data_IF_790765013633
#
_entry.id   IF_790765013633
#
_cell.length_a   1.000
_cell.length_b   1.000
_cell.length_c   1.000
_cell.angle_alpha   90.00
_cell.angle_beta   90.00
_cell.angle_gamma   90.00
#
_symmetry.space_group_name_H-M   'P 1'
#
loop_
_entity.id
_entity.type
_entity.pdbx_description
1 polymer ?
#
# COMPACT_ATOMS: atom_id res chain seq x y z
N UNK A 1 -23.03 29.91 64.55
CA UNK A 1 -22.87 28.36 64.47
C UNK A 1 -21.97 28.31 62.92
N UNK A 2 -20.57 28.44 62.87
CA UNK A 2 -19.70 28.10 62.07
C UNK A 2 -19.60 26.35 61.51
N UNK A 3 -20.14 26.44 60.46
CA UNK A 3 -19.73 25.26 59.58
C UNK A 3 -18.27 25.15 58.60
N UNK A 4 -17.69 24.32 58.98
CA UNK A 4 -16.36 24.45 57.81
C UNK A 4 -16.67 23.56 56.62
N UNK A 5 -16.40 24.03 55.65
CA UNK A 5 -16.46 22.79 54.32
C UNK A 5 -15.07 22.98 53.87
N UNK A 6 -14.11 21.61 53.65
CA UNK A 6 -13.34 21.21 53.67
C UNK A 6 -13.06 21.55 51.89
N UNK A 7 -11.99 22.16 51.06
CA UNK A 7 -12.18 21.97 49.89
C UNK A 7 -10.92 21.00 49.84
N UNK A 8 -11.19 20.25 49.30
CA UNK A 8 -10.09 18.49 49.02
C UNK A 8 -9.41 19.46 47.24
N UNK A 9 -8.45 20.55 47.39
CA UNK A 9 -7.53 20.61 46.31
C UNK A 9 -6.74 19.44 45.69
N UNK A 10 -7.27 19.31 44.31
CA UNK A 10 -6.45 18.25 43.89
C UNK A 10 -5.15 18.56 43.21
N UNK A 11 -4.12 18.13 43.69
CA UNK A 11 -2.25 18.39 42.88
C UNK A 11 -2.37 17.82 41.34
N UNK A 12 -2.77 18.32 40.46
CA UNK A 12 -1.86 18.20 38.93
C UNK A 12 -0.92 18.25 38.78
N UNK A 13 0.18 17.20 38.95
CA UNK A 13 1.02 17.05 38.84
C UNK A 13 1.29 17.81 37.13
N UNK A 14 2.78 18.10 37.02
CA UNK A 14 3.20 18.55 35.82
C UNK A 14 3.61 17.20 34.79
N UNK A 15 2.73 16.62 34.04
CA UNK A 15 3.19 16.21 32.84
C UNK A 15 4.67 16.49 32.16
N UNK A 16 5.23 15.70 32.21
CA UNK A 16 6.62 16.14 31.66
C UNK A 16 6.08 16.72 29.59
N UNK A 17 6.39 18.34 29.66
CA UNK A 17 6.05 18.88 28.50
C UNK A 17 7.54 18.15 27.12
N UNK A 18 7.00 17.24 26.31
CA UNK A 18 7.61 16.44 25.04
C UNK A 18 8.69 17.70 24.56
N UNK A 19 9.97 17.03 24.61
CA UNK A 19 11.19 18.18 24.15
C UNK A 19 10.54 18.52 22.29
N UNK A 20 11.40 19.51 21.91
CA UNK A 20 10.88 19.92 20.71
C UNK A 20 10.86 19.14 20.09
N UNK A 21 9.91 18.94 18.31
CA UNK A 21 9.58 18.39 18.05
C UNK A 21 10.96 17.92 17.01
N UNK A 22 11.27 16.58 16.97
CA UNK A 22 12.28 15.72 16.99
C UNK A 22 12.09 15.75 15.24
N UNK A 23 12.57 16.61 13.76
CA UNK A 23 12.17 16.04 12.81
C UNK A 23 13.21 14.62 12.41
N UNK A 24 12.56 13.85 13.26
CA UNK A 24 12.69 12.50 12.68
C UNK A 24 12.81 12.31 10.67
N UNK A 25 13.85 13.09 10.33
CA UNK A 25 14.11 11.88 9.25
C UNK A 25 14.27 10.77 9.24
N UNK A 26 13.09 9.45 9.57
CA UNK A 26 13.79 8.70 8.97
C UNK A 26 13.02 8.26 7.44
N UNK A 27 14.37 8.09 6.91
CA UNK A 27 14.77 7.38 5.65
C UNK A 27 13.78 6.30 6.00
N UNK A 28 12.35 5.75 5.36
CA UNK A 28 12.19 4.44 4.95
C UNK A 28 13.14 3.46 5.02
N UNK A 29 14.20 3.00 4.94
CA UNK A 29 14.52 1.58 4.50
C UNK A 29 13.22 0.85 4.75
N UNK A 30 12.67 0.39 3.26
CA UNK A 30 11.84 -0.22 3.30
C UNK A 30 12.37 -1.84 3.24
N UNK A 31 12.78 -1.98 4.09
CA UNK A 31 13.38 -3.49 4.85
C UNK A 31 12.51 -3.97 5.19
N UNK A 32 11.79 -5.23 4.95
CA UNK A 32 11.57 -6.10 5.73
C UNK A 32 12.23 -7.14 5.86
N UNK A 33 12.36 -7.30 7.45
CA UNK A 33 12.94 -8.02 7.80
C UNK A 33 12.61 -9.52 8.04
N UNK A 34 12.86 -10.52 7.22
CA UNK A 34 12.39 -12.13 6.96
C UNK A 34 12.37 -12.64 8.20
N UNK A 35 11.90 -12.13 9.62
CA UNK A 35 12.38 -12.85 10.66
C UNK A 35 11.13 -13.68 10.96
N UNK A 36 9.95 -13.77 9.77
CA UNK A 36 8.61 -14.81 9.26
C UNK A 36 9.01 -15.50 8.16
N UNK A 37 9.02 -16.77 8.65
CA UNK A 37 9.44 -17.60 7.39
C UNK A 37 7.53 -17.90 6.50
N UNK A 38 6.59 -17.08 6.95
CA UNK A 38 5.61 -17.38 6.46
C UNK A 38 5.46 -16.30 5.45
N UNK A 39 6.22 -15.10 5.95
CA UNK A 39 5.87 -13.85 4.65
C UNK A 39 6.41 -14.07 3.11
N UNK A 40 5.65 -13.63 2.04
CA UNK A 40 6.44 -13.74 0.76
C UNK A 40 7.91 -13.06 0.59
N UNK A 41 8.71 -13.56 0.07
CA UNK A 41 10.14 -13.61 -0.26
C UNK A 41 10.26 -14.20 -1.31
N UNK A 42 10.20 -13.28 -2.58
CA UNK A 42 10.65 -13.65 -3.56
C UNK A 42 12.10 -14.82 -3.80
N UNK A 43 13.28 -14.54 -3.15
CA UNK A 43 14.08 -15.11 -2.99
C UNK A 43 14.37 -16.70 -2.89
N UNK A 44 13.23 -17.19 -2.02
CA UNK A 44 13.01 -18.30 -1.47
C UNK A 44 12.89 -19.64 -2.42
N UNK A 45 11.85 -19.25 -4.09
CA UNK A 45 11.92 -19.90 -4.99
C UNK A 45 9.98 -19.89 -5.01
N UNK A 46 9.90 -19.59 -5.80
CA UNK A 46 7.90 -19.44 -6.14
C UNK A 46 7.93 -19.71 -7.95
N UNK A 47 7.00 -20.21 -7.96
CA UNK A 47 6.49 -20.23 -9.87
C UNK A 47 5.76 -18.62 -10.24
N UNK A 48 5.14 -18.69 -9.29
CA UNK A 48 4.11 -16.95 -9.26
C UNK A 48 4.81 -16.09 -8.31
N UNK A 49 4.38 -15.06 -8.71
CA UNK A 49 4.75 -13.90 -7.88
C UNK A 49 3.51 -12.65 -8.36
N UNK A 50 2.58 -12.51 -7.16
CA UNK A 50 1.09 -11.96 -7.33
C UNK A 50 1.72 -10.57 -7.23
N UNK A 51 1.43 -9.17 -7.10
CA UNK A 51 1.36 -8.09 -7.05
C UNK A 51 -0.12 -7.38 -7.17
N UNK A 52 -0.22 -7.18 -5.76
CA UNK A 52 -1.88 -6.72 -5.62
C UNK A 52 -1.50 -5.37 -4.92
N UNK A 53 -2.24 -4.23 -5.37
CA UNK A 53 -2.62 -3.18 -4.97
C UNK A 53 -2.83 -2.68 -3.43
N UNK A 54 -2.33 -2.10 -2.83
CA UNK A 54 -2.21 -2.23 -1.30
C UNK A 54 -2.30 -0.79 -0.80
N UNK A 55 -2.84 0.61 -1.50
CA UNK A 55 -3.48 2.18 -1.40
C UNK A 55 -4.14 2.89 -2.41
N UNK A 56 -4.17 3.89 -1.74
CA UNK A 56 -4.86 4.56 -3.04
C UNK A 56 -4.11 4.93 -3.68
N UNK A 57 -4.69 5.88 -4.53
CA UNK A 57 -3.84 6.52 -6.01
C UNK A 57 -4.61 7.78 -6.21
N UNK A 58 -3.91 9.11 -6.33
CA UNK A 58 -3.99 10.27 -7.08
C UNK A 58 -5.11 10.71 -7.51
N UNK A 59 -5.40 10.22 -8.87
CA UNK A 59 -6.33 10.31 -9.36
C UNK A 59 -7.73 11.07 -8.36
N UNK A 60 -8.48 11.59 -8.84
CA UNK A 60 -10.06 12.13 -8.02
C UNK A 60 -11.12 11.63 -8.68
N UNK A 61 -11.10 10.78 -9.24
CA UNK A 61 -12.14 9.31 -9.92
C UNK A 61 -12.19 8.06 -9.44
N UNK A 62 -12.92 7.89 -8.18
CA UNK A 62 -13.46 6.95 -7.97
C UNK A 62 -13.90 5.64 -9.08
N UNK A 63 -14.01 5.82 -10.51
CA UNK A 63 -13.56 5.26 -11.57
C UNK A 63 -11.74 4.67 -11.24
N UNK A 64 -11.22 4.88 -10.54
CA UNK A 64 -9.64 4.92 -11.22
C UNK A 64 -8.91 3.62 -11.02
N UNK A 65 -8.09 3.34 -11.69
CA UNK A 65 -7.32 1.77 -11.90
C UNK A 65 -5.92 2.24 -11.62
N UNK A 66 -5.74 1.21 -11.31
CA UNK A 66 -4.16 1.36 -11.28
C UNK A 66 -3.38 0.90 -11.95
N UNK A 67 -2.56 1.40 -12.54
CA UNK A 67 -1.94 1.14 -14.08
C UNK A 67 -0.15 0.33 -13.48
N UNK A 68 0.23 -0.80 -14.37
CA UNK A 68 1.31 -1.02 -14.19
C UNK A 68 2.09 -1.25 -15.83
N UNK A 69 3.18 -0.37 -15.62
CA UNK A 69 3.35 -0.42 -17.53
C UNK A 69 4.60 -0.91 -17.32
N UNK A 70 5.59 -1.59 -16.20
CA UNK A 70 6.17 -2.62 -16.61
C UNK A 70 6.94 -3.49 -15.56
N UNK A 71 6.77 -4.77 -15.49
CA UNK A 71 7.31 -5.73 -14.65
C UNK A 71 8.38 -6.04 -15.01
N UNK A 72 10.02 -6.36 -14.30
CA UNK A 72 11.17 -6.61 -15.00
C UNK A 72 11.13 -8.26 -13.51
N UNK A 73 11.59 -9.18 -13.55
CA UNK A 73 12.39 -9.87 -13.04
C UNK A 73 13.64 -10.36 -13.09
N UNK A 74 14.31 -10.67 -11.75
CA UNK A 74 15.80 -11.26 -12.01
C UNK A 74 16.42 -12.30 -11.26
N UNK A 75 16.97 -13.12 -11.67
CA UNK A 75 17.63 -14.52 -10.79
C UNK A 75 19.24 -13.68 -10.85
N UNK A 76 19.94 -14.32 -10.13
CA UNK A 76 21.25 -14.58 -10.09
C UNK A 76 21.92 -14.62 -11.45
N UNK A 77 21.11 -15.25 -12.67
CA UNK A 77 21.63 -15.63 -13.62
C UNK A 77 21.06 -14.71 -14.73
N UNK A 78 20.50 -13.96 -14.54
CA UNK A 78 19.69 -12.34 -15.33
C UNK A 78 18.30 -12.65 -14.94
N UNK A 79 17.73 -11.72 -16.24
CA UNK A 79 16.19 -11.32 -16.40
C UNK A 79 15.70 -12.54 -17.27
N UNK A 80 14.54 -12.52 -16.41
CA UNK A 80 13.67 -13.99 -16.91
C UNK A 80 12.39 -13.21 -18.06
N UNK A 81 12.24 -14.24 -18.32
CA UNK A 81 10.75 -14.04 -19.50
C UNK A 81 9.71 -14.23 -18.95
N UNK A 82 9.11 -13.48 -18.79
CA UNK A 82 7.53 -13.68 -17.59
C UNK A 82 5.92 -13.71 -19.04
N UNK A 83 5.30 -14.46 -18.06
CA UNK A 83 4.00 -13.69 -18.94
C UNK A 83 3.02 -13.55 -17.75
N UNK A 84 2.41 -12.61 -18.41
CA UNK A 84 1.12 -12.17 -16.83
C UNK A 84 -0.65 -12.50 -16.80
N UNK A 85 -1.18 -12.58 -15.70
CA UNK A 85 -2.31 -12.69 -15.98
C UNK A 85 -2.99 -11.40 -14.77
N UNK A 86 -4.39 -11.61 -14.58
CA UNK A 86 -4.97 -10.86 -13.82
C UNK A 86 -5.56 -11.71 -13.20
N UNK A 87 -5.68 -11.99 -11.55
CA UNK A 87 -6.63 -12.86 -10.97
C UNK A 87 -8.16 -11.84 -10.82
N UNK A 88 -8.00 -10.27 -10.70
CA UNK A 88 -8.89 -9.98 -10.00
C UNK A 88 -8.81 -8.57 -10.80
N UNK A 89 -9.92 -7.70 -11.11
CA UNK A 89 -9.63 -6.46 -11.24
C UNK A 89 -8.78 -6.05 -12.51
N UNK A 90 -9.59 -5.80 -13.64
CA UNK A 90 -8.61 -5.71 -15.22
C UNK A 90 -9.36 -5.03 -15.76
N UNK A 91 -9.13 -4.27 -16.74
CA UNK A 91 -9.87 -3.70 -17.85
C UNK A 91 -9.28 -4.24 -18.82
N UNK A 92 -10.21 -5.03 -20.11
CA UNK A 92 -9.63 -5.78 -21.33
C UNK A 92 -9.11 -4.70 -22.28
N UNK A 93 -9.09 -3.64 -22.66
CA UNK A 93 -8.17 -3.09 -23.49
C UNK A 93 -7.03 -2.57 -22.81
N UNK A 94 -6.29 -3.16 -21.44
CA UNK A 94 -5.22 -2.36 -21.47
C UNK A 94 -4.69 -4.03 -20.45
N UNK A 95 -4.59 -4.99 -21.42
CA UNK A 95 -4.73 -6.77 -20.78
C UNK A 95 -3.11 -6.78 -19.94
N UNK A 96 -2.88 -7.82 -18.82
CA UNK A 96 -2.00 -7.94 -18.48
C UNK A 96 -0.55 -8.23 -18.79
N UNK A 97 -0.40 -8.56 -20.15
CA UNK A 97 0.20 -8.92 -20.72
C UNK A 97 1.24 -7.76 -21.31
N UNK A 98 0.92 -6.42 -21.04
CA UNK A 98 1.69 -5.22 -21.19
C UNK A 98 2.34 -4.75 -20.14
N UNK A 99 2.02 -5.22 -18.98
CA UNK A 99 3.12 -5.66 -18.26
C UNK A 99 4.12 -6.04 -18.31
N UNK A 100 4.41 -6.69 -19.04
CA UNK A 100 5.89 -7.43 -18.79
C UNK A 100 5.95 -7.60 -20.40
N UNK A 101 5.66 -6.62 -21.63
CA UNK A 101 6.22 -6.77 -23.14
C UNK A 101 7.17 -6.34 -23.49
N UNK A 102 8.30 -5.94 -22.51
CA UNK A 102 9.49 -5.02 -22.23
C UNK A 102 8.88 -3.13 -23.23
N UNK A 103 8.03 -3.44 -23.22
CA UNK A 103 7.60 -1.15 -23.60
C UNK A 103 7.36 -0.89 -22.36
N UNK A 104 7.95 0.26 -21.70
CA UNK A 104 7.09 1.24 -20.46
C UNK A 104 6.75 1.94 -21.25
N UNK A 105 6.36 2.34 -22.00
CA UNK A 105 5.37 3.21 -22.66
C UNK A 105 3.80 2.27 -23.22
N UNK A 106 3.93 1.03 -22.71
CA UNK A 106 2.37 0.57 -22.45
C UNK A 106 2.53 0.40 -21.30
N UNK A 107 1.05 0.23 -20.64
CA UNK A 107 0.71 -0.94 -19.56
C UNK A 107 -0.51 -1.75 -19.45
N UNK A 108 -0.96 -2.42 -18.50
CA UNK A 108 -1.82 -3.17 -18.09
C UNK A 108 -3.11 -1.89 -17.02
N UNK A 109 -3.71 -2.17 -17.01
CA UNK A 109 -4.51 -1.47 -16.29
C UNK A 109 -5.99 -2.46 -15.53
N UNK A 110 -6.27 -2.07 -14.17
CA UNK A 110 -7.03 -2.66 -13.06
C UNK A 110 -8.05 -2.28 -13.43
N UNK A 111 -9.15 -2.99 -13.10
CA UNK A 111 -10.51 -2.26 -12.88
C UNK A 111 -11.24 -1.29 -12.10
N UNK A 112 -11.80 -0.38 -13.09
CA UNK A 112 -11.78 0.81 -12.61
C UNK A 112 -13.17 0.97 -11.83
N UNK A 113 -13.56 -0.39 -11.43
CA UNK A 113 -15.33 -0.17 -10.49
C UNK A 113 -14.60 -0.90 -9.36
N UNK A 114 -13.45 -0.79 -8.68
CA UNK A 114 -12.44 -1.00 -7.76
C UNK A 114 -12.75 0.05 -6.81
N UNK A 115 -11.72 1.03 -7.45
CA UNK A 115 -12.40 2.45 -6.94
C UNK A 115 -10.83 2.80 -5.92
N UNK A 116 -10.15 3.10 -7.06
CA UNK A 116 -8.65 3.14 -6.18
C UNK A 116 -8.38 4.70 -5.69
N UNK A 117 -9.31 5.54 -5.90
CA UNK A 117 -9.05 6.96 -5.69
C UNK A 117 -8.67 7.25 -4.44
N UNK A 118 -7.92 8.23 -4.04
CA UNK A 118 -7.99 8.12 -2.27
C UNK A 118 -9.00 9.03 -1.75
N UNK A 119 -9.93 9.25 -2.91
CA UNK A 119 -11.38 9.95 -1.96
C UNK A 119 -12.12 8.75 -1.34
N UNK A 120 -11.85 7.77 -2.08
CA UNK A 120 -12.79 6.31 -1.76
C UNK A 120 -12.02 4.89 -1.41
N UNK A 121 -11.41 5.36 -1.28
CA UNK A 121 -10.02 4.33 -0.91
C UNK A 121 -10.25 4.04 0.49
N UNK A 122 -10.13 2.02 0.84
CA UNK A 122 -10.50 1.70 2.36
C UNK A 122 -9.53 0.81 2.10
N UNK A 123 -9.22 -0.06 3.49
CA UNK A 123 -8.46 -1.01 3.25
C UNK A 123 -9.29 -2.36 2.84
N UNK A 124 -10.42 -2.23 2.69
CA UNK A 124 -11.09 -3.67 1.85
C UNK A 124 -10.65 -3.75 0.67
N UNK A 125 -10.28 -2.46 0.15
CA UNK A 125 -10.15 -2.68 -1.25
C UNK A 125 -8.45 -3.29 -1.37
N UNK A 126 -7.70 -3.73 -0.95
CA UNK A 126 -6.32 -4.17 -0.77
C UNK A 126 -6.55 -5.57 -1.79
N UNK A 127 -5.90 -5.74 -2.64
CA UNK A 127 -5.58 -7.14 -3.38
C UNK A 127 -6.93 -7.00 -4.80
N UNK A 128 -7.43 -6.00 -4.60
CA UNK A 128 -8.86 -5.83 -5.33
C UNK A 128 -8.53 -5.38 -6.61
N UNK A 129 -7.55 -5.01 -7.32
CA UNK A 129 -6.19 -5.18 -8.43
C UNK A 129 -5.43 -5.85 -8.28
N UNK A 130 -5.23 -6.87 -9.06
CA UNK A 130 -3.63 -8.06 -9.22
C UNK A 130 -3.51 -8.32 -10.43
N UNK A 131 -1.99 -8.14 -10.50
CA UNK A 131 -1.23 -8.71 -11.23
C UNK A 131 -0.60 -9.92 -10.98
N UNK A 132 -0.67 -11.02 -11.85
CA UNK A 132 0.55 -12.30 -11.93
C UNK A 132 1.10 -12.57 -12.73
N UNK A 133 2.41 -12.61 -12.20
CA UNK A 133 3.79 -12.90 -12.89
C UNK A 133 3.58 -14.62 -12.88
N UNK A 134 3.78 -15.07 -14.20
CA UNK A 134 4.52 -16.54 -14.11
C UNK A 134 5.63 -16.72 -14.61
N UNK A 135 6.30 -17.28 -13.92
CA UNK A 135 7.95 -17.09 -13.96
C UNK A 135 8.50 -18.29 -14.71
N UNK A 136 7.63 -19.08 -15.41
CA UNK A 136 7.89 -19.88 -16.01
C UNK A 136 8.29 -21.67 -15.63
N UNK A 137 8.95 -21.57 -14.51
CA UNK A 137 9.43 -22.56 -13.64
C UNK A 137 9.53 -21.70 -12.39
N UNK A 138 9.64 -23.21 -11.26
CA UNK A 138 9.99 -21.81 -10.00
C UNK A 138 11.15 -21.49 -10.15
N UNK A 139 11.65 -20.24 -9.55
CA UNK A 139 12.80 -19.50 -9.52
C UNK A 139 12.88 -18.56 -8.33
N UNK A 140 13.73 -18.32 -8.26
CA UNK A 140 14.45 -17.52 -6.89
C UNK A 140 15.21 -16.33 -7.47
N UNK A 141 13.95 -15.04 -7.07
CA UNK A 141 14.21 -13.89 -7.28
C UNK A 141 14.66 -13.17 -7.08
N UNK A 142 15.77 -12.60 -7.01
CA UNK A 142 16.71 -11.47 -6.06
C UNK A 142 16.58 -10.14 -6.52
N UNK A 143 15.63 -9.59 -7.64
CA UNK A 143 15.16 -8.16 -7.85
C UNK A 143 13.83 -8.43 -8.64
N UNK A 144 12.81 -7.47 -8.63
CA UNK A 144 12.22 -7.28 -9.19
C UNK A 144 12.03 -5.97 -9.49
N UNK A 145 11.89 -5.24 -10.36
CA UNK A 145 11.69 -3.85 -10.82
C UNK A 145 10.40 -3.80 -11.23
N UNK A 146 9.50 -2.97 -10.56
CA UNK A 146 7.69 -2.34 -10.85
C UNK A 146 8.07 -1.15 -10.97
N UNK A 147 7.60 -0.76 -12.99
CA UNK A 147 6.92 1.02 -13.23
C UNK A 147 5.65 1.03 -13.62
N UNK A 148 5.58 2.40 -12.48
CA UNK A 148 4.18 3.22 -12.84
C UNK A 148 4.17 4.34 -13.48
N UNK A 149 4.13 4.40 -14.27
CA UNK A 149 4.71 5.56 -15.63
C UNK A 149 5.46 6.93 -15.19
N UNK A 150 5.91 7.15 -14.25
CA UNK A 150 6.61 8.31 -13.81
C UNK A 150 6.20 9.44 -13.36
N UNK A 151 6.63 10.27 -13.17
CA UNK A 151 6.31 11.43 -12.28
C UNK A 151 5.11 12.20 -12.82
N UNK A 152 4.11 12.70 -11.77
CA UNK A 152 3.14 12.82 -12.19
C UNK A 152 1.81 11.56 -12.89
N UNK A 153 2.28 10.25 -12.55
CA UNK A 153 1.46 9.48 -12.48
C UNK A 153 0.27 9.49 -11.69
N UNK A 154 -1.11 9.67 -12.16
CA UNK A 154 -2.17 9.70 -11.49
C UNK A 154 -3.06 8.30 -11.24
N UNK A 155 -2.13 7.46 -11.76
CA UNK A 155 -2.95 5.85 -11.89
C UNK A 155 -2.41 4.87 -10.95
N UNK A 156 -0.33 5.26 -10.73
CA UNK A 156 0.15 5.26 -9.19
C UNK A 156 -0.37 4.91 -8.16
N UNK A 157 -0.38 3.57 -7.79
CA UNK A 157 0.01 2.94 -6.13
C UNK A 157 0.94 3.12 -5.13
N UNK A 158 0.93 3.62 -3.76
CA UNK A 158 1.67 3.91 -2.76
C UNK A 158 2.41 2.63 -2.63
N UNK A 159 1.33 1.91 -2.56
CA UNK A 159 1.88 0.49 -1.88
C UNK A 159 1.61 -0.86 -2.73
N UNK A 160 1.98 -1.44 -2.42
CA UNK A 160 2.02 -3.43 -3.26
C UNK A 160 1.97 -4.26 -1.98
N UNK A 161 0.84 -5.36 -2.50
CA UNK A 161 1.33 -6.56 -1.60
C UNK A 161 2.25 -7.28 -2.55
N UNK A 162 3.03 -8.10 -2.29
CA UNK A 162 3.82 -9.46 -2.50
C UNK A 162 3.21 -10.56 -2.50
N UNK A 163 2.47 -11.56 -3.32
CA UNK A 163 2.16 -12.51 -2.68
C UNK A 163 3.11 -13.68 -3.81
N UNK A 164 3.41 -14.72 -2.82
CA UNK A 164 4.64 -15.56 -3.81
C UNK A 164 3.66 -16.73 -3.43
N UNK A 165 3.88 -17.73 -4.38
CA UNK A 165 2.88 -19.25 -4.88
C UNK A 165 3.62 -20.12 -5.83
N UNK A 166 3.21 -21.40 -5.51
CA UNK A 166 3.19 -22.50 -6.25
C UNK A 166 2.34 -22.81 -7.76
N UNK A 167 1.20 -22.06 -7.23
CA UNK A 167 -0.13 -22.58 -7.92
C UNK A 167 -0.78 -21.20 -8.25
N UNK A 168 -1.92 -20.92 -9.42
CA UNK A 168 -2.57 -19.95 -9.86
C UNK A 168 -3.70 -19.86 -8.94
N UNK A 169 -4.27 -21.19 -8.46
CA UNK A 169 -5.37 -20.87 -7.47
C UNK A 169 -4.89 -20.02 -6.16
N UNK A 170 -5.48 -19.12 -6.36
CA UNK A 170 -5.37 -18.05 -4.54
C UNK A 170 -5.78 -19.16 -3.69
N UNK A 171 -5.80 -20.00 -2.83
CA UNK A 171 -5.93 -20.91 -1.66
C UNK A 171 -5.18 -19.89 -0.18
N UNK A 172 -6.39 -20.13 0.91
CA UNK A 172 -5.63 -19.31 1.76
C UNK A 172 -4.82 -20.09 2.42
N UNK A 173 -3.40 -20.54 2.39
CA UNK A 173 -2.54 -21.48 2.62
C UNK A 173 -1.27 -20.26 1.76
N UNK A 174 -1.74 -19.00 1.05
CA UNK A 174 -0.24 -18.48 0.83
C UNK A 174 0.03 -18.02 1.80
N UNK A 175 1.52 -17.51 1.32
CA UNK A 175 2.23 -16.49 2.48
C UNK A 175 1.61 -15.84 2.74
N UNK A 176 1.99 -15.01 3.90
CA UNK A 176 1.54 -13.76 4.39
C UNK A 176 2.48 -12.67 3.24
N UNK A 177 1.20 -11.80 2.71
CA UNK A 177 1.53 -11.38 1.72
C UNK A 177 2.94 -9.98 1.95
N UNK A 178 3.98 -9.96 1.90
CA UNK A 178 5.01 -8.60 1.61
C UNK A 178 4.28 -7.30 1.36
N UNK A 179 4.22 -6.85 2.27
CA UNK A 179 3.96 -5.01 1.99
C UNK A 179 5.22 -4.16 1.87
N UNK A 180 5.22 -3.63 0.58
CA UNK A 180 6.18 -2.41 0.23
C UNK A 180 5.45 -0.86 0.22
N UNK A 181 6.04 -0.13 0.17
CA UNK A 181 6.05 1.33 -0.21
C UNK A 181 7.25 0.78 -2.22
N UNK A 182 5.99 2.09 -2.86
CA UNK A 182 6.94 2.40 -4.04
C UNK A 182 6.61 3.14 -4.69
N UNK A 183 7.26 3.48 -5.72
CA UNK A 183 7.51 4.75 -6.42
C UNK A 183 6.11 4.90 -7.52
N UNK A 184 6.10 6.12 -7.99
CA UNK A 184 5.06 6.51 -9.06
C UNK A 184 6.15 5.99 -10.06
N UNK A 185 7.07 5.85 -10.33
CA UNK A 185 8.13 6.14 -11.37
C UNK A 185 8.86 4.82 -11.66
N UNK A 186 9.95 4.24 -10.80
CA UNK A 186 10.46 2.77 -10.66
C UNK A 186 10.61 2.21 -9.14
N UNK A 187 10.28 1.30 -8.84
CA UNK A 187 10.29 0.61 -7.86
C UNK A 187 11.68 -0.68 -8.13
N UNK A 188 12.80 -0.80 -7.44
CA UNK A 188 13.39 -1.42 -7.11
C UNK A 188 13.66 -2.55 -6.19
N UNK A 189 12.72 -3.54 -6.19
CA UNK A 189 12.83 -4.27 -5.05
C UNK A 189 14.02 -5.74 -5.19
N UNK A 190 14.98 -5.96 -4.19
CA UNK A 190 16.13 -6.64 -4.08
C UNK A 190 15.66 -7.62 -2.76
N UNK A 191 15.83 -8.77 -3.33
CA UNK A 191 15.48 -9.83 -2.18
C UNK A 191 16.87 -10.54 -2.13
N UNK A 192 16.49 -10.90 -0.44
CA UNK A 192 17.52 -12.17 -0.21
C UNK A 192 16.89 -13.22 1.07
N UNK A 193 17.67 -13.72 1.29
CA UNK A 193 17.33 -14.51 2.45
C UNK A 193 17.09 -14.20 3.78
N UNK A 194 17.14 -13.10 4.07
CA UNK A 194 17.46 -12.06 4.73
C UNK A 194 15.76 -11.10 4.51
N UNK A 195 15.29 -11.17 3.54
CA UNK A 195 14.42 -10.27 3.18
C UNK A 195 14.33 -9.49 2.07
N UNK A 196 13.28 -8.34 2.01
CA UNK A 196 13.55 -7.74 1.02
C UNK A 196 13.76 -6.09 1.12
N UNK A 197 14.44 -5.07 0.43
CA UNK A 197 14.69 -4.11 0.60
C UNK A 197 14.01 -3.20 -0.87
N UNK A 198 13.10 -2.14 -0.39
CA UNK A 198 12.88 -1.80 -1.65
C UNK A 198 13.55 -0.01 -2.29
N UNK A 199 13.75 0.37 -3.19
CA UNK A 199 14.63 1.61 -3.27
C UNK A 199 13.96 2.16 -4.57
N UNK A 200 13.23 3.65 -4.35
CA UNK A 200 12.54 4.29 -5.02
C UNK A 200 12.82 5.38 -5.59
N UNK A 201 12.45 5.47 -7.16
CA UNK A 201 12.94 6.32 -8.09
C UNK A 201 11.78 7.20 -8.98
N UNK A 202 11.56 8.44 -8.40
CA UNK A 202 11.99 9.13 -7.84
C UNK A 202 11.18 8.60 -5.95
N UNK A 203 11.76 9.48 -4.95
CA UNK A 203 10.92 9.47 -3.52
C UNK A 203 9.53 9.12 -3.79
N UNK A 204 9.05 8.45 -2.91
CA UNK A 204 7.64 8.35 -2.41
C UNK A 204 7.02 9.75 -1.72
N UNK A 205 5.76 10.21 -2.28
CA UNK A 205 5.45 11.65 -1.46
C UNK A 205 3.90 11.16 -1.60
N UNK A 206 3.64 11.09 0.09
CA UNK A 206 2.11 10.37 0.10
C UNK A 206 0.97 11.45 -0.34
N UNK A 207 0.75 11.15 -1.98
CA UNK A 207 -0.66 12.17 -2.41
C UNK A 207 -1.81 11.67 -1.71
N UNK A 208 -2.50 10.59 -0.91
CA UNK A 208 -3.39 10.45 -0.01
C UNK A 208 -2.99 10.93 0.95
N UNK A 209 -1.86 11.97 1.88
CA UNK A 209 -1.79 12.32 3.00
C UNK A 209 -2.32 14.09 3.12
N UNK A 210 -3.40 14.19 3.39
CA UNK A 210 -4.58 15.11 3.36
C UNK A 210 -5.84 15.04 3.03
N UNK A 211 -6.17 13.73 2.38
CA UNK A 211 -7.31 13.68 1.99
C UNK A 211 -7.36 12.49 3.46
N UNK A 212 -7.86 13.31 4.51
CA UNK A 212 -8.57 12.16 5.95
C UNK A 212 -10.15 12.02 5.53
N UNK A 213 -9.60 10.43 4.97
CA UNK A 213 -11.06 9.41 5.00
C UNK A 213 -12.19 10.24 6.27
N UNK A 214 -12.81 10.47 5.88
CA UNK A 214 -14.22 11.36 6.61
C UNK A 214 -14.44 10.11 7.29
N UNK A 215 -13.93 9.34 8.06
CA UNK A 215 -14.28 7.99 8.68
C UNK A 215 -13.52 8.32 10.29
N UNK A 216 -12.84 9.43 10.41
CA UNK A 216 -13.26 10.35 12.20
C UNK A 216 -14.74 9.51 12.32
N UNK A 217 -14.97 8.68 13.26
CA UNK A 217 -16.24 8.62 13.70
C UNK A 217 -16.55 10.22 14.57
N UNK A 218 -17.49 11.22 13.93
CA UNK A 218 -18.49 12.59 14.63
C UNK A 218 -18.68 11.72 15.59
N UNK A 219 -18.45 11.21 16.60
CA UNK A 219 -20.03 11.29 18.04
C UNK A 219 -20.08 12.58 18.43
N UNK A 220 -21.43 12.88 17.52
CA UNK A 220 -22.30 14.01 17.68
C UNK A 220 -22.58 13.83 19.15
N UNK A 221 -21.72 14.13 20.39
CA UNK A 221 -22.34 14.50 21.37
C UNK A 221 -23.64 15.12 21.21
N UNK A 222 -25.02 14.85 21.32
CA UNK A 222 -25.97 15.75 21.80
C UNK A 222 -25.30 15.68 23.10
N UNK A 223 -25.32 17.81 23.06
CA UNK A 223 -25.57 18.11 24.25
C UNK A 223 -26.65 18.91 24.28
N UNK A 224 -27.13 18.28 25.18
CA UNK A 224 -28.72 19.17 24.99
C UNK A 224 -28.84 20.45 26.03
N UNK A 225 -29.00 21.85 25.64
CA UNK A 225 -28.58 23.15 26.32
C UNK A 225 -30.46 23.12 26.20
N UNK A 226 -30.88 22.98 27.35
CA UNK A 226 -32.26 23.58 27.31
C UNK A 226 -31.67 25.08 27.53
N UNK A 227 -32.68 25.86 26.69
CA UNK A 227 -32.29 27.23 27.28
C UNK A 227 -33.83 27.95 26.54
N UNK A 228 -34.49 28.41 27.91
CA UNK A 228 -35.49 29.32 27.51
C UNK A 228 -36.86 28.88 27.54
N UNK A 229 -37.91 28.90 28.53
CA UNK A 229 -38.81 30.18 28.44
C UNK A 229 -39.21 30.59 29.76
N UNK A 230 -38.74 32.19 29.96
CA UNK A 230 -39.48 32.98 31.02
C UNK A 230 -40.20 34.18 29.88
N UNK A 231 -41.52 33.97 30.16
CA UNK A 231 -42.34 35.01 29.49
C UNK A 231 -43.11 35.44 30.71
N UNK A 232 -43.03 36.95 30.86
CA UNK A 232 -44.14 37.57 31.43
C UNK A 232 -44.21 37.53 33.00
#
# INVERSE_FOLDING_TARGET
MLLRILLASWSVLPSGGDGPLGTSTSTPTNAVSDSDPNICNPARGYRYISIGAAGGISSSSCFASWDVHEVEAFTSSGQLTLSASSMSGSDTDYPPSKAVDGDTGSFWAGDHDVGMSCSCWDDSKKDGQILTLDLGSTQQVTQLKLYQGGNGNDWAVKRVRLHCHMSVAFSSALSEPLELDVSTGVTTIECNDQGCTADLQPDYYDTCAGTTSDSAHLAVGLAAAFSGILLL
#
